data_IF_900410509536
#
_entry.id   IF_900410509536
#
_cell.length_a   1.000
_cell.length_b   1.000
_cell.length_c   1.000
_cell.angle_alpha   90.00
_cell.angle_beta   90.00
_cell.angle_gamma   90.00
#
_symmetry.space_group_name_H-M   'P 1'
#
loop_
_entity.id
_entity.type
_entity.pdbx_description
1 polymer ?
#
# COMPACT_ATOMS: atom_id res chain seq x y z
N UNK A 1 18.06 -4.39 -14.15
CA UNK A 1 18.06 -3.93 -12.94
C UNK A 1 17.33 -2.62 -12.60
N UNK A 2 15.84 -2.30 -13.35
CA UNK A 2 15.74 -1.13 -13.26
C UNK A 2 14.35 -1.82 -12.29
N UNK A 3 13.44 -2.82 -12.29
CA UNK A 3 12.36 -3.00 -12.22
C UNK A 3 11.64 -2.88 -10.54
N UNK A 4 12.70 -2.75 -9.92
CA UNK A 4 12.48 -2.59 -8.26
C UNK A 4 11.76 -1.29 -7.95
N UNK A 5 12.74 -0.14 -8.40
CA UNK A 5 13.10 1.08 -8.23
C UNK A 5 11.47 1.52 -8.38
N UNK A 6 10.98 1.30 -9.78
CA UNK A 6 9.59 1.67 -10.43
C UNK A 6 8.34 1.40 -10.00
N UNK A 7 8.65 0.25 -8.99
CA UNK A 7 7.63 -0.78 -8.67
C UNK A 7 7.06 -0.07 -7.34
N UNK A 8 8.34 0.52 -6.62
CA UNK A 8 8.16 0.73 -5.26
C UNK A 8 7.46 2.31 -5.14
N UNK A 9 8.08 3.19 -6.32
CA UNK A 9 7.46 4.49 -6.21
C UNK A 9 6.23 4.39 -6.82
N UNK A 10 5.87 3.56 -7.71
CA UNK A 10 3.99 3.45 -7.84
C UNK A 10 3.28 2.88 -6.78
N UNK A 11 3.69 2.20 -6.21
CA UNK A 11 3.15 1.71 -4.76
C UNK A 11 3.38 2.64 -3.84
N UNK A 12 3.90 3.63 -3.40
CA UNK A 12 4.01 4.92 -2.85
C UNK A 12 3.34 5.38 -2.99
N UNK A 13 3.21 6.14 -4.20
CA UNK A 13 1.70 6.78 -5.10
C UNK A 13 0.84 6.44 -4.58
N UNK A 14 0.45 5.36 -4.96
CA UNK A 14 -0.99 4.44 -4.67
C UNK A 14 -1.05 4.85 -2.89
N UNK A 15 -0.17 4.43 -2.11
CA UNK A 15 -0.61 4.84 -0.72
C UNK A 15 -0.65 6.31 -0.61
N UNK A 16 0.15 7.19 -0.90
CA UNK A 16 -0.46 8.72 -0.97
C UNK A 16 -1.68 8.66 -1.41
N UNK A 17 -1.99 8.22 -2.37
CA UNK A 17 -3.63 8.61 -2.97
C UNK A 17 -4.80 8.24 -1.89
N UNK A 18 -4.48 7.04 -1.57
CA UNK A 18 -5.79 6.30 -0.21
C UNK A 18 -5.81 7.08 0.34
N UNK A 19 -3.62 7.64 1.11
CA UNK A 19 -4.10 8.61 2.56
C UNK A 19 -5.05 10.09 2.40
N UNK A 20 -4.98 10.70 1.11
CA UNK A 20 -5.65 11.43 0.99
C UNK A 20 -6.65 11.69 0.68
N UNK A 21 -7.41 10.33 0.16
CA UNK A 21 -8.99 10.20 -0.26
C UNK A 21 -9.48 9.34 1.19
N UNK A 22 -8.83 9.07 2.02
CA UNK A 22 -9.10 9.33 3.64
C UNK A 22 -9.19 10.27 4.29
N UNK A 23 -8.56 11.06 4.26
CA UNK A 23 -8.45 12.39 5.16
C UNK A 23 -9.78 13.40 3.98
N UNK A 24 -10.24 12.59 3.01
CA UNK A 24 -11.07 13.66 2.24
C UNK A 24 -12.61 13.38 2.60
N UNK A 25 -12.63 11.54 2.86
CA UNK A 25 -13.32 11.02 3.28
C UNK A 25 -14.36 11.91 4.76
N UNK A 26 -15.57 11.52 4.37
CA UNK A 26 -16.74 12.35 5.00
C UNK A 26 -17.10 11.66 5.85
N UNK A 27 -17.49 10.11 5.77
CA UNK A 27 -18.29 9.24 6.61
C UNK A 27 -16.96 8.25 7.07
N UNK A 28 -17.45 7.70 7.73
CA UNK A 28 -16.58 6.40 8.66
C UNK A 28 -16.69 5.28 7.67
N UNK A 29 -17.33 5.08 7.16
CA UNK A 29 -18.06 4.31 6.27
C UNK A 29 -17.06 4.33 5.04
N UNK A 30 -16.69 5.33 4.49
CA UNK A 30 -15.81 6.03 3.62
C UNK A 30 -14.40 5.31 4.06
N UNK A 31 -14.26 6.33 5.39
CA UNK A 31 -12.56 5.99 5.64
C UNK A 31 -12.70 4.66 6.09
N UNK A 32 -13.11 3.75 6.67
CA UNK A 32 -12.96 2.36 6.86
C UNK A 32 -13.20 1.36 5.52
N UNK A 33 -13.33 1.91 4.33
CA UNK A 33 -12.86 1.08 3.00
C UNK A 33 -12.15 1.32 2.66
N UNK A 34 -11.25 2.91 2.81
CA UNK A 34 -10.29 3.44 2.20
C UNK A 34 -8.53 2.27 3.35
N UNK A 35 -9.02 2.36 4.75
CA UNK A 35 -8.23 1.66 5.54
C UNK A 35 -8.35 0.46 5.08
N UNK A 36 -9.24 -0.58 4.11
CA UNK A 36 -9.09 -1.80 4.22
C UNK A 36 -8.37 -2.19 2.74
N UNK A 37 -8.40 -0.93 1.85
CA UNK A 37 -7.22 -1.22 0.82
C UNK A 37 -5.63 -1.09 1.28
N UNK A 38 -6.08 0.38 2.22
CA UNK A 38 -4.03 0.62 2.38
C UNK A 38 -4.01 -0.63 3.12
N UNK A 39 -4.22 -1.37 4.30
CA UNK A 39 -4.19 -2.90 4.41
C UNK A 39 -3.34 -3.72 3.91
N UNK A 40 -4.54 -3.96 2.87
CA UNK A 40 -3.98 -4.73 1.79
C UNK A 40 -2.64 -4.36 1.15
N UNK A 41 -2.36 -3.04 0.53
CA UNK A 41 -1.12 -2.85 0.26
C UNK A 41 -0.09 -3.05 1.21
N UNK A 42 0.02 -2.73 2.43
CA UNK A 42 0.54 -3.42 3.16
C UNK A 42 0.91 -4.24 3.36
N UNK A 43 0.33 -5.53 3.59
CA UNK A 43 0.23 -6.58 3.54
C UNK A 43 0.86 -7.60 2.34
N UNK A 44 0.65 -6.95 0.75
CA UNK A 44 1.68 -7.57 -0.54
C UNK A 44 2.93 -7.06 0.27
N UNK A 45 3.45 -6.00 0.56
CA UNK A 45 4.56 -5.10 1.23
C UNK A 45 5.11 -6.21 1.95
N UNK A 46 4.61 -6.15 3.10
CA UNK A 46 4.95 -7.48 4.20
C UNK A 46 5.48 -8.74 3.47
N UNK A 47 4.75 -9.39 2.65
CA UNK A 47 4.96 -10.57 1.79
C UNK A 47 6.25 -10.77 1.12
N UNK A 48 6.40 -9.54 0.36
CA UNK A 48 7.25 -9.48 -0.49
C UNK A 48 8.48 -9.22 0.30
N UNK A 49 8.51 -9.20 1.58
CA UNK A 49 9.58 -8.79 2.29
C UNK A 49 10.05 -10.03 2.88
N UNK A 50 8.78 -11.03 3.33
CA UNK A 50 9.30 -12.05 4.19
C UNK A 50 9.41 -12.86 3.11
N UNK A 51 9.11 -13.01 2.20
CA UNK A 51 9.86 -14.16 0.76
C UNK A 51 11.34 -13.34 0.25
N UNK A 52 11.55 -12.43 0.42
CA UNK A 52 13.28 -12.16 0.36
C UNK A 52 13.79 -12.64 1.14
N UNK A 53 13.21 -12.83 2.80
CA UNK A 53 13.82 -13.39 4.14
C UNK A 53 14.04 -14.84 3.87
N UNK A 54 12.99 -15.65 3.20
CA UNK A 54 13.32 -17.09 3.38
C UNK A 54 14.02 -17.94 2.23
N UNK A 55 14.43 -16.43 1.21
CA UNK A 55 15.16 -17.84 0.13
C UNK A 55 16.68 -17.04 0.21
N UNK A 56 17.09 -17.18 1.62
CA UNK A 56 18.64 -16.54 1.84
C UNK A 56 19.08 -17.60 2.37
#
# INVERSE_FOLDING_TARGET
MASSTDSSTAVDDEVRQLYERYQAAETEAERREIALEMGKLDGRRHAEIYAALEDG
#
